data_IF_485629012833
#
_entry.id   IF_485629012833
#
_cell.length_a   1.000
_cell.length_b   1.000
_cell.length_c   1.000
_cell.angle_alpha   90.00
_cell.angle_beta   90.00
_cell.angle_gamma   90.00
#
_symmetry.space_group_name_H-M   'P 1'
#
loop_
_entity.id
_entity.type
_entity.pdbx_description
1 polymer ?
#
# COMPACT_ATOMS: atom_id res chain seq x y z
N UNK A 1 -0.63 -23.83 50.80
CA UNK A 1 -1.05 -25.16 50.11
C UNK A 1 -2.47 -25.30 49.64
N UNK A 2 -2.25 -24.39 47.99
CA UNK A 2 -3.78 -24.76 47.11
C UNK A 2 -3.25 -23.87 45.89
N UNK A 3 -2.33 -25.04 44.69
CA UNK A 3 -2.74 -25.49 43.77
C UNK A 3 -3.71 -24.59 42.98
N UNK A 4 -2.93 -24.37 41.90
CA UNK A 4 -3.50 -24.39 40.19
C UNK A 4 -4.43 -23.75 39.47
N UNK A 5 -4.38 -22.45 38.53
CA UNK A 5 -3.61 -23.00 37.29
C UNK A 5 -4.84 -22.72 36.63
N UNK A 6 -5.22 -21.69 35.60
CA UNK A 6 -6.10 -22.26 34.03
C UNK A 6 -5.53 -20.61 33.95
N UNK A 7 -4.53 -21.10 32.52
CA UNK A 7 -4.27 -20.40 31.49
C UNK A 7 -5.56 -20.31 30.22
N UNK A 8 -6.36 -19.86 30.28
CA UNK A 8 -7.31 -20.00 28.45
C UNK A 8 -6.82 -19.19 27.82
N UNK A 9 -5.64 -19.40 27.07
CA UNK A 9 -5.35 -19.27 25.53
C UNK A 9 -6.43 -19.42 25.18
N UNK A 10 -7.02 -17.91 24.65
CA UNK A 10 -7.94 -17.81 23.78
C UNK A 10 -7.37 -18.47 22.36
N UNK A 11 -7.53 -19.35 21.50
CA UNK A 11 -6.95 -19.48 20.23
C UNK A 11 -7.58 -18.64 19.00
N UNK A 12 -7.74 -17.71 18.63
CA UNK A 12 -8.47 -17.10 17.77
C UNK A 12 -8.84 -17.89 16.33
N UNK A 13 -8.96 -19.06 15.97
CA UNK A 13 -8.82 -19.47 14.55
C UNK A 13 -9.24 -18.47 13.45
N UNK A 14 -8.65 -18.28 12.91
CA UNK A 14 -9.00 -17.53 11.26
C UNK A 14 -9.61 -18.28 10.55
N UNK A 15 -10.64 -17.91 10.14
CA UNK A 15 -11.60 -18.67 8.86
C UNK A 15 -11.19 -17.80 7.57
N UNK A 16 -10.11 -18.55 6.69
CA UNK A 16 -10.68 -17.66 5.51
C UNK A 16 -11.63 -18.30 4.97
N UNK A 17 -12.46 -18.04 4.71
CA UNK A 17 -13.50 -18.14 3.80
C UNK A 17 -12.90 -17.76 2.19
N UNK A 18 -12.55 -18.85 1.32
CA UNK A 18 -12.08 -18.96 -0.08
C UNK A 18 -13.30 -17.88 -0.68
N UNK A 19 -13.26 -16.91 -1.55
CA UNK A 19 -14.19 -16.67 -2.05
C UNK A 19 -13.87 -17.22 -3.57
N UNK A 20 -14.85 -18.08 -3.84
CA UNK A 20 -15.40 -18.60 -5.16
C UNK A 20 -16.14 -17.61 -6.03
N UNK A 21 -14.99 -17.58 -7.47
CA UNK A 21 -15.82 -16.64 -8.39
C UNK A 21 -16.28 -18.26 -9.55
N UNK A 22 -17.22 -18.38 -9.82
CA UNK A 22 -17.75 -18.99 -11.13
C UNK A 22 -17.26 -18.45 -12.05
N UNK A 23 -16.57 -19.06 -12.93
CA UNK A 23 -16.50 -19.05 -14.16
C UNK A 23 -17.73 -19.52 -15.08
N UNK A 24 -18.39 -18.35 -15.75
CA UNK A 24 -19.51 -18.96 -16.76
C UNK A 24 -19.08 -18.13 -18.30
N UNK A 25 -18.47 -18.97 -18.89
CA UNK A 25 -17.53 -18.76 -20.31
C UNK A 25 -18.69 -18.12 -21.49
N UNK A 26 -17.44 -17.64 -22.64
CA UNK A 26 -18.33 -17.49 -23.74
C UNK A 26 -19.54 -16.82 -24.17
N UNK A 27 -19.38 -15.65 -25.25
CA UNK A 27 -18.51 -15.69 -26.65
C UNK A 27 -18.35 -14.15 -26.89
N UNK A 28 -16.94 -13.76 -27.49
CA UNK A 28 -16.94 -12.76 -28.21
C UNK A 28 -15.76 -11.95 -27.87
N UNK A 29 -14.58 -12.11 -28.96
CA UNK A 29 -13.68 -11.46 -29.46
C UNK A 29 -13.35 -9.57 -29.02
N UNK A 30 -12.44 -9.64 -28.26
CA UNK A 30 -11.48 -8.75 -28.02
C UNK A 30 -11.29 -8.32 -26.98
N UNK A 31 -9.88 -7.66 -26.91
CA UNK A 31 -9.37 -6.70 -25.58
C UNK A 31 -8.41 -7.82 -24.36
N UNK A 32 -7.37 -7.76 -24.70
CA UNK A 32 -6.46 -7.99 -23.64
C UNK A 32 -5.98 -6.31 -22.89
N UNK A 33 -6.52 -5.33 -23.28
CA UNK A 33 -6.70 -4.43 -22.82
C UNK A 33 -7.18 -3.47 -21.83
N UNK A 34 -8.26 -4.75 -20.91
CA UNK A 34 -8.78 -4.05 -20.03
C UNK A 34 -8.59 -4.26 -18.34
N UNK A 35 -7.88 -5.52 -18.46
CA UNK A 35 -6.99 -5.71 -17.44
C UNK A 35 -5.73 -5.03 -17.00
N UNK A 36 -5.02 -4.47 -17.23
CA UNK A 36 -3.91 -3.52 -17.17
C UNK A 36 -4.19 -2.21 -17.28
N UNK A 37 -5.46 -1.39 -17.53
CA UNK A 37 -5.48 -0.38 -16.93
C UNK A 37 -6.62 -0.46 -15.48
N UNK A 38 -6.95 -1.15 -15.05
CA UNK A 38 -7.31 -1.31 -13.95
C UNK A 38 -6.32 -1.64 -12.85
N UNK A 39 -5.39 -2.39 -13.31
CA UNK A 39 -4.51 -3.08 -12.35
C UNK A 39 -3.59 -1.93 -12.27
N UNK A 40 -3.42 -0.92 -13.25
CA UNK A 40 -2.32 0.10 -12.85
C UNK A 40 -2.78 1.21 -12.32
N UNK A 41 -4.12 1.60 -12.12
CA UNK A 41 -4.88 2.34 -11.13
C UNK A 41 -5.14 2.20 -9.62
N UNK A 42 -5.58 0.66 -9.91
CA UNK A 42 -5.33 -0.31 -8.30
C UNK A 42 -3.80 0.52 -7.73
N UNK A 43 -2.84 0.17 -8.26
CA UNK A 43 -2.12 0.39 -7.70
C UNK A 43 -1.42 2.06 -7.49
N UNK A 44 -1.72 3.05 -8.44
CA UNK A 44 -1.56 4.34 -8.14
C UNK A 44 -2.61 4.16 -7.00
N UNK A 45 -3.71 4.36 -6.97
CA UNK A 45 -4.63 4.58 -6.01
C UNK A 45 -4.11 4.40 -4.35
N UNK A 46 -3.83 2.64 -4.34
CA UNK A 46 -3.31 2.36 -3.26
C UNK A 46 -2.10 3.13 -2.34
N UNK A 47 -1.00 3.45 -3.47
CA UNK A 47 -0.05 4.06 -3.13
C UNK A 47 -0.04 5.91 -2.81
N UNK A 48 -1.11 5.93 -3.45
CA UNK A 48 -1.76 7.32 -2.77
C UNK A 48 -2.09 7.47 -1.68
N UNK A 49 -3.02 6.64 -0.96
CA UNK A 49 -3.73 6.11 0.17
C UNK A 49 -2.30 5.88 0.91
N UNK A 50 -0.98 5.52 0.67
CA UNK A 50 -0.09 5.00 1.56
C UNK A 50 0.62 6.56 1.70
N UNK A 51 0.90 7.13 0.79
CA UNK A 51 1.24 8.27 0.22
C UNK A 51 0.75 9.57 1.87
N UNK A 52 -0.60 9.57 1.70
CA UNK A 52 -1.69 10.38 2.54
C UNK A 52 -1.40 10.15 3.61
N UNK A 53 -1.42 8.74 4.37
CA UNK A 53 -1.66 7.99 5.65
C UNK A 53 -0.34 7.94 6.28
N UNK A 54 0.90 7.94 5.55
CA UNK A 54 2.08 8.20 6.23
C UNK A 54 2.38 9.29 5.98
N UNK A 55 2.96 10.24 4.98
CA UNK A 55 3.54 11.35 4.38
C UNK A 55 2.87 12.15 4.77
N UNK A 56 1.39 12.51 4.25
CA UNK A 56 1.15 14.23 4.54
C UNK A 56 0.80 14.80 6.19
N UNK A 57 0.75 13.24 6.47
CA UNK A 57 0.41 13.74 8.33
C UNK A 57 1.58 14.61 8.57
N UNK A 58 2.72 14.46 8.34
CA UNK A 58 3.95 15.85 8.56
C UNK A 58 4.16 16.61 7.80
N UNK A 59 4.08 16.33 6.09
CA UNK A 59 3.92 17.62 5.03
C UNK A 59 3.31 18.46 5.23
N UNK A 60 1.51 18.22 5.72
CA UNK A 60 0.57 19.02 5.90
C UNK A 60 1.01 20.18 6.80
N UNK A 61 1.60 19.72 7.96
CA UNK A 61 2.27 20.61 8.94
C UNK A 61 3.81 21.15 8.98
N UNK A 62 4.74 20.48 8.23
CA UNK A 62 6.01 20.84 8.70
C UNK A 62 6.44 21.32 7.15
N UNK A 63 6.08 20.72 5.96
CA UNK A 63 6.45 21.17 4.19
C UNK A 63 5.08 20.60 3.59
N UNK A 64 4.44 22.29 3.21
CA UNK A 64 3.19 21.96 2.94
C UNK A 64 3.61 21.58 1.26
N UNK A 65 4.96 22.46 0.67
CA UNK A 65 4.92 22.06 -0.85
C UNK A 65 5.74 20.92 -1.12
N UNK A 66 5.74 19.94 -0.31
CA UNK A 66 6.02 18.32 -0.54
C UNK A 66 4.32 17.46 0.18
N UNK A 67 3.53 17.94 -0.10
CA UNK A 67 2.17 17.41 0.10
C UNK A 67 2.19 16.61 -1.27
N UNK A 68 1.68 15.34 -1.06
CA UNK A 68 1.69 14.19 -2.09
C UNK A 68 -0.22 14.46 -2.43
N UNK A 69 -0.18 14.72 -3.76
CA UNK A 69 -1.76 14.32 -4.14
C UNK A 69 -1.30 13.71 -5.36
N UNK A 70 -3.18 13.15 -6.01
CA UNK A 70 -3.21 12.37 -7.16
C UNK A 70 -2.04 12.79 -8.27
N UNK A 71 -2.42 14.02 -8.64
CA UNK A 71 -1.86 15.14 -10.05
C UNK A 71 -0.54 15.17 -9.53
N UNK A 72 0.35 15.29 -8.51
CA UNK A 72 1.49 15.31 -8.58
C UNK A 72 2.39 14.28 -7.77
N UNK A 73 2.55 13.04 -7.47
CA UNK A 73 2.63 12.01 -7.09
C UNK A 73 3.87 11.44 -8.25
N UNK A 74 3.62 11.20 -8.98
CA UNK A 74 4.17 11.00 -10.20
C UNK A 74 5.36 11.37 -10.44
N UNK A 75 5.21 12.95 -10.46
CA UNK A 75 6.47 13.65 -10.43
C UNK A 75 7.15 13.73 -9.21
N UNK A 76 7.16 13.19 -8.28
CA UNK A 76 8.20 13.28 -6.82
C UNK A 76 8.19 11.73 -6.74
N UNK A 77 8.27 10.98 -7.24
CA UNK A 77 7.97 9.22 -7.56
C UNK A 77 9.82 9.01 -6.85
N UNK A 78 10.42 9.76 -7.97
CA UNK A 78 11.83 9.75 -7.25
C UNK A 78 12.60 10.22 -6.15
N UNK A 79 11.69 11.00 -5.44
CA UNK A 79 12.20 12.00 -4.47
C UNK A 79 11.63 10.69 -3.34
N UNK A 80 10.60 10.61 -3.73
CA UNK A 80 9.98 9.45 -2.98
C UNK A 80 10.98 7.84 -2.49
N UNK A 81 11.51 7.36 -3.91
CA UNK A 81 12.12 6.65 -3.49
C UNK A 81 13.48 7.05 -2.81
N UNK A 82 14.28 8.16 -3.05
CA UNK A 82 15.27 8.48 -2.11
C UNK A 82 15.16 8.36 -0.83
N UNK A 83 13.83 9.02 -0.29
CA UNK A 83 13.99 8.95 0.92
C UNK A 83 13.24 8.22 1.87
N UNK A 84 12.81 7.66 1.19
CA UNK A 84 11.91 5.80 1.99
C UNK A 84 12.66 4.75 1.91
N UNK A 85 13.57 4.56 0.71
CA UNK A 85 14.36 3.03 0.77
C UNK A 85 15.85 3.46 0.03
N UNK A 86 15.98 4.63 -0.31
CA UNK A 86 17.87 4.68 0.10
C UNK A 86 18.03 5.57 1.40
N UNK A 87 17.63 6.36 1.27
CA UNK A 87 17.97 7.02 2.87
C UNK A 87 17.16 6.81 4.00
N UNK A 88 16.12 6.01 4.06
CA UNK A 88 15.29 5.74 4.88
C UNK A 88 15.19 6.86 6.05
N UNK A 89 14.92 8.00 5.48
CA UNK A 89 14.62 9.28 5.85
C UNK A 89 12.96 9.50 6.70
N UNK A 90 12.27 8.92 6.08
CA UNK A 90 10.81 8.77 5.65
C UNK A 90 10.17 7.27 5.57
N UNK A 91 8.72 7.56 6.64
CA UNK A 91 8.13 8.03 7.34
C UNK A 91 8.59 9.15 8.56
N UNK A 92 8.34 9.97 8.90
CA UNK A 92 8.83 10.80 9.90
C UNK A 92 8.37 10.61 11.50
N UNK A 93 9.69 10.09 11.94
CA UNK A 93 9.03 9.58 13.80
C UNK A 93 8.89 8.56 13.65
N UNK A 94 8.72 7.77 15.33
CA UNK A 94 8.80 6.59 15.48
C UNK A 94 7.05 5.86 15.54
N UNK A 95 5.81 6.80 15.54
CA UNK A 95 4.86 6.45 15.20
C UNK A 95 4.36 5.53 13.99
N UNK A 96 4.37 6.43 13.05
CA UNK A 96 3.75 6.36 12.29
C UNK A 96 5.06 5.69 11.24
N UNK A 97 5.11 4.06 10.53
CA UNK A 97 5.86 3.45 9.70
C UNK A 97 4.73 2.92 8.79
N UNK A 98 5.54 2.76 7.64
CA UNK A 98 5.43 1.57 6.20
C UNK A 98 5.70 0.05 7.00
N UNK A 99 4.08 -0.83 6.40
CA UNK A 99 4.24 -2.15 6.47
C UNK A 99 4.90 -2.72 5.48
N UNK A 100 5.60 -4.12 5.66
CA UNK A 100 6.56 -4.70 4.30
C UNK A 100 5.57 -4.50 2.91
N UNK A 101 3.75 -4.64 3.45
CA UNK A 101 3.09 -4.34 1.81
C UNK A 101 2.99 -3.25 1.55
N UNK A 102 3.09 -2.18 2.46
CA UNK A 102 3.13 -0.29 1.84
C UNK A 102 4.36 -0.09 1.15
N UNK A 103 5.60 -0.80 1.98
CA UNK A 103 6.72 -0.67 0.87
C UNK A 103 6.85 -0.90 -0.28
N UNK A 104 6.38 -2.57 -0.38
CA UNK A 104 5.92 -3.07 -2.09
C UNK A 104 5.17 -2.05 -2.84
N UNK A 105 3.97 -1.73 -2.21
CA UNK A 105 3.04 -1.10 -3.12
C UNK A 105 3.54 -0.11 -3.71
N UNK A 106 4.69 0.72 -2.28
CA UNK A 106 5.36 2.07 -3.43
C UNK A 106 6.23 1.86 -4.24
N UNK A 107 6.97 0.58 -3.82
CA UNK A 107 8.05 -0.02 -4.42
C UNK A 107 8.05 0.31 -6.30
N UNK A 108 6.51 -1.12 -6.34
CA UNK A 108 5.74 -1.36 -7.41
C UNK A 108 5.36 0.40 -8.47
N UNK A 109 4.80 1.31 -7.98
CA UNK A 109 4.13 2.11 -8.31
C UNK A 109 5.52 3.27 -8.98
N UNK A 110 6.75 3.16 -7.68
CA UNK A 110 7.65 3.54 -8.30
C UNK A 110 8.41 3.31 -9.60
N UNK A 111 8.41 1.98 -9.48
CA UNK A 111 8.98 1.43 -10.66
C UNK A 111 8.27 1.90 -11.83
N UNK A 112 6.42 1.53 -11.85
CA UNK A 112 5.68 1.87 -13.16
C UNK A 112 5.97 3.39 -13.58
N UNK A 113 6.71 4.12 -12.67
CA UNK A 113 6.56 5.30 -13.25
C UNK A 113 7.74 5.76 -14.28
N UNK A 114 8.47 4.82 -14.30
CA UNK A 114 10.00 4.70 -14.93
C UNK A 114 10.04 4.14 -15.84
N UNK A 115 9.74 4.94 -17.74
CA UNK A 115 9.57 4.64 -18.69
C UNK A 115 11.05 4.99 -19.39
#
# INVERSE_FOLDING_TARGET
>A
MAVLLKFIVALSLYHNTGFTTSQVSNVGYASMSSTEINVADSIRIKSFQILENKCNVCHAKRNRRRLFTLENMNSLADDVYKQVFVKKRMPKGKKIKLTSEEYQNLLNWITSTKK
#
